data_IF_096006364404
#
_entry.id   IF_096006364404
#
_cell.length_a   1.000
_cell.length_b   1.000
_cell.length_c   1.000
_cell.angle_alpha   90.00
_cell.angle_beta   90.00
_cell.angle_gamma   90.00
#
_symmetry.space_group_name_H-M   'P 1'
#
loop_
_entity.id
_entity.type
_entity.pdbx_description
1 polymer ?
#
# COMPACT_ATOMS: atom_id res chain seq x y z
N UNK A 1 21.83 19.27 -17.67
CA UNK A 1 21.46 17.74 -16.80
C UNK A 1 20.09 17.64 -17.21
N UNK A 2 19.11 18.06 -17.16
CA UNK A 2 17.73 18.16 -17.69
C UNK A 2 17.52 17.33 -19.47
N UNK A 3 18.28 17.63 -20.14
CA UNK A 3 18.50 16.79 -21.61
C UNK A 3 18.54 15.50 -21.71
N UNK A 4 19.61 14.98 -20.46
CA UNK A 4 19.55 13.73 -20.53
C UNK A 4 18.61 12.86 -19.47
N UNK A 5 17.62 13.16 -18.90
CA UNK A 5 16.52 12.81 -18.46
C UNK A 5 15.67 12.03 -18.77
N UNK A 6 15.54 10.73 -18.23
CA UNK A 6 14.71 9.74 -18.87
C UNK A 6 13.41 9.31 -18.21
N UNK A 7 13.57 10.17 -16.85
CA UNK A 7 11.77 10.03 -16.16
C UNK A 7 11.08 10.38 -16.60
N UNK A 8 10.93 11.12 -17.39
CA UNK A 8 9.49 11.16 -18.49
C UNK A 8 9.14 9.77 -19.31
N UNK A 9 10.12 9.82 -19.98
CA UNK A 9 10.17 8.47 -20.71
C UNK A 9 9.75 7.44 -20.22
N UNK A 10 10.55 7.01 -19.18
CA UNK A 10 10.68 5.68 -18.38
C UNK A 10 9.17 5.79 -17.27
N UNK A 11 8.58 6.44 -17.06
CA UNK A 11 7.40 6.68 -15.69
C UNK A 11 6.54 6.11 -16.88
N UNK A 12 6.68 6.38 -17.72
CA UNK A 12 5.15 5.81 -18.59
C UNK A 12 5.31 4.34 -18.31
N UNK A 13 5.97 3.24 -18.06
CA UNK A 13 6.16 1.96 -18.74
C UNK A 13 6.20 1.55 -16.82
N UNK A 14 6.44 2.26 -15.54
CA UNK A 14 6.64 2.10 -13.97
C UNK A 14 5.24 2.26 -13.70
N UNK A 15 5.47 1.30 -12.53
CA UNK A 15 3.98 1.34 -11.54
C UNK A 15 4.23 3.18 -10.93
N UNK A 16 3.50 3.63 -10.79
CA UNK A 16 3.05 5.37 -10.22
C UNK A 16 4.14 5.05 -8.52
N UNK A 17 4.15 3.73 -7.75
CA UNK A 17 4.54 4.10 -6.66
C UNK A 17 6.43 4.18 -6.75
N UNK A 18 7.17 3.50 -8.22
CA UNK A 18 8.54 3.51 -8.15
C UNK A 18 8.12 4.84 -9.03
N UNK A 19 7.73 5.82 -9.11
CA UNK A 19 8.16 7.04 -10.03
C UNK A 19 8.07 8.08 -9.07
N UNK A 20 7.55 7.63 -7.95
CA UNK A 20 7.90 8.57 -6.94
C UNK A 20 9.08 8.50 -6.26
N UNK A 21 9.95 7.75 -5.89
CA UNK A 21 11.44 7.74 -5.74
C UNK A 21 12.48 8.36 -6.75
N UNK A 22 12.11 8.47 -7.93
CA UNK A 22 12.35 9.23 -9.02
C UNK A 22 12.35 10.87 -9.18
N UNK A 23 10.86 11.03 -9.06
CA UNK A 23 10.53 12.67 -8.47
C UNK A 23 11.24 13.17 -7.29
N UNK A 24 11.66 12.20 -6.07
CA UNK A 24 11.61 13.09 -5.12
C UNK A 24 13.72 12.86 -5.27
N UNK A 25 14.60 12.30 -6.43
CA UNK A 25 15.63 12.08 -6.74
C UNK A 25 15.86 13.58 -7.36
N UNK A 26 14.94 13.58 -8.87
CA UNK A 26 14.90 15.15 -9.35
C UNK A 26 15.06 16.25 -8.47
N UNK A 27 13.77 16.41 -7.49
CA UNK A 27 14.18 17.54 -6.20
C UNK A 27 14.85 17.78 -5.37
N UNK A 28 16.11 16.93 -5.24
CA UNK A 28 17.02 17.03 -4.67
C UNK A 28 18.38 17.04 -5.52
N UNK A 29 18.14 16.87 -6.87
CA UNK A 29 19.18 17.50 -7.99
C UNK A 29 19.02 18.85 -7.95
N UNK A 30 17.81 19.23 -7.68
CA UNK A 30 17.45 20.70 -8.44
C UNK A 30 17.38 20.71 -9.83
N UNK A 31 17.21 19.91 -10.19
CA UNK A 31 17.17 20.10 -12.18
C UNK A 31 16.01 20.36 -12.48
N UNK A 32 14.48 20.35 -12.21
CA UNK A 32 13.62 21.19 -12.78
C UNK A 32 12.94 22.21 -11.47
N UNK A 33 11.68 23.00 -11.68
CA UNK A 33 11.36 23.86 -10.81
C UNK A 33 10.76 23.10 -9.68
N UNK A 34 10.71 23.29 -8.04
CA UNK A 34 9.90 22.50 -7.24
C UNK A 34 8.68 22.08 -7.56
N UNK A 35 8.32 23.64 -7.64
CA UNK A 35 7.16 23.51 -8.20
C UNK A 35 6.03 22.87 -9.16
N UNK A 36 7.05 22.30 -10.17
CA UNK A 36 6.57 21.75 -11.14
C UNK A 36 6.39 20.24 -10.58
N UNK A 37 7.41 19.90 -10.04
CA UNK A 37 7.45 18.60 -9.53
C UNK A 37 6.33 18.72 -8.36
N UNK A 38 6.41 19.45 -7.75
CA UNK A 38 5.25 19.15 -6.86
C UNK A 38 3.69 18.80 -7.14
N UNK A 39 3.82 20.10 -8.33
CA UNK A 39 2.51 19.50 -9.36
C UNK A 39 2.20 18.17 -10.12
N UNK A 40 3.32 17.84 -10.27
CA UNK A 40 3.44 16.36 -11.02
C UNK A 40 3.54 15.13 -10.11
N UNK A 41 3.78 15.01 -8.66
CA UNK A 41 3.17 14.63 -7.71
C UNK A 41 2.16 14.28 -7.41
N UNK A 42 0.95 15.98 -7.64
CA UNK A 42 -0.36 15.84 -7.13
C UNK A 42 -1.13 15.43 -8.47
N UNK A 43 -0.25 15.05 -9.33
CA UNK A 43 -1.42 15.04 -10.54
C UNK A 43 -1.58 12.96 -10.30
N UNK A 44 -0.29 12.63 -10.15
CA UNK A 44 -0.11 11.05 -9.94
C UNK A 44 -0.73 10.67 -8.84
N UNK A 45 -1.06 11.31 -7.88
CA UNK A 45 -2.23 10.74 -6.47
C UNK A 45 -3.22 10.56 -6.57
N UNK A 46 -3.80 11.64 -7.82
CA UNK A 46 -5.06 12.02 -8.16
C UNK A 46 -6.06 10.47 -8.27
N UNK A 47 -5.38 9.44 -8.41
CA UNK A 47 -5.90 7.81 -8.78
C UNK A 47 -5.35 6.74 -7.81
N UNK A 48 -4.78 7.71 -6.75
CA UNK A 48 -4.55 6.75 -5.58
C UNK A 48 -4.98 6.80 -4.29
N UNK A 49 -5.03 6.11 -3.38
CA UNK A 49 -6.06 5.70 -2.03
C UNK A 49 -4.53 6.43 -1.43
N UNK A 50 -3.64 6.95 -1.30
CA UNK A 50 -2.34 7.69 -0.47
C UNK A 50 -3.14 9.28 -0.32
N UNK A 51 -4.32 9.01 0.08
CA UNK A 51 -5.16 10.67 0.48
C UNK A 51 -4.57 11.53 1.29
N UNK A 52 -3.58 11.16 2.25
CA UNK A 52 -2.82 11.73 2.92
C UNK A 52 -1.67 12.51 2.26
N UNK A 53 -0.89 11.66 2.03
CA UNK A 53 0.07 12.46 0.78
C UNK A 53 -0.20 13.70 -0.07
N UNK A 54 -1.73 13.16 -0.65
CA UNK A 54 -1.88 14.29 -1.34
C UNK A 54 -2.01 15.42 -0.71
N UNK A 55 -3.02 15.56 0.32
CA UNK A 55 -3.49 16.48 1.24
C UNK A 55 -1.93 17.11 2.13
N UNK A 56 -0.31 16.34 2.12
CA UNK A 56 0.97 16.88 2.13
C UNK A 56 0.95 18.17 1.25
N UNK A 57 0.80 17.68 0.00
CA UNK A 57 1.02 18.33 -1.02
C UNK A 57 0.62 19.32 -2.11
N UNK A 58 -0.90 19.27 -1.55
CA UNK A 58 -1.61 19.79 -1.61
C UNK A 58 -1.50 21.74 -0.76
N UNK A 59 -1.21 21.21 0.31
CA UNK A 59 -0.90 22.02 1.70
C UNK A 59 0.37 22.78 0.98
N UNK A 60 1.31 22.18 0.34
CA UNK A 60 2.41 22.85 -0.08
C UNK A 60 2.35 23.55 -1.14
N UNK A 61 1.66 23.26 -1.87
CA UNK A 61 0.97 24.14 -3.17
C UNK A 61 0.11 24.94 -2.99
N UNK A 62 -0.44 24.89 -2.05
CA UNK A 62 -1.78 26.19 -1.41
C UNK A 62 -1.55 25.95 -0.53
N UNK A 63 -0.14 27.36 0.33
CA UNK A 63 -0.43 27.65 1.71
C UNK A 63 -1.46 28.11 2.58
N UNK A 64 -2.65 28.91 1.41
CA UNK A 64 -3.56 29.28 2.71
C UNK A 64 -4.61 28.59 2.36
N UNK A 65 -5.15 27.60 1.40
CA UNK A 65 -5.99 26.84 0.97
C UNK A 65 -6.76 25.93 2.25
N UNK A 66 -8.37 25.66 2.06
CA UNK A 66 -8.68 25.10 3.11
C UNK A 66 -8.98 23.83 2.37
N UNK A 67 -8.69 22.75 2.73
CA UNK A 67 -8.57 20.68 2.39
C UNK A 67 -9.62 20.53 1.47
N UNK A 68 -9.36 20.14 0.36
CA UNK A 68 -10.74 19.69 -0.59
C UNK A 68 -11.27 18.72 0.52
N UNK A 69 -13.21 19.06 0.47
CA UNK A 69 -13.83 18.14 0.85
C UNK A 69 -13.79 17.01 0.47
N UNK A 70 -13.29 17.08 -0.70
CA UNK A 70 -13.42 15.46 -1.43
C UNK A 70 -12.59 14.72 -1.38
N UNK A 71 -11.32 15.39 -0.86
CA UNK A 71 -10.35 14.28 0.00
C UNK A 71 -10.48 13.99 1.55
N UNK A 72 -10.99 14.63 2.18
CA UNK A 72 -11.88 14.19 3.56
C UNK A 72 -12.77 12.79 3.32
N UNK A 73 -13.76 13.20 1.97
CA UNK A 73 -14.75 12.37 2.38
C UNK A 73 -14.21 10.55 2.19
N UNK A 74 -13.09 10.82 0.77
CA UNK A 74 -12.08 9.61 0.19
C UNK A 74 -11.44 9.38 1.47
N UNK A 75 -10.60 9.74 2.53
CA UNK A 75 -9.79 9.20 3.50
C UNK A 75 -10.87 8.07 4.71
N UNK A 76 -12.20 9.15 4.65
CA UNK A 76 -12.88 8.20 5.57
C UNK A 76 -13.48 6.78 4.76
N UNK A 77 -13.89 6.80 3.72
CA UNK A 77 -14.22 5.73 2.89
C UNK A 77 -12.80 4.79 2.79
N UNK A 78 -11.49 5.42 2.96
CA UNK A 78 -10.38 4.17 2.77
C UNK A 78 -10.14 3.49 4.03
N UNK A 79 -10.68 4.47 4.96
CA UNK A 79 -10.32 3.84 6.73
C UNK A 79 -11.41 3.24 6.73
N UNK A 80 -12.53 3.48 6.40
CA UNK A 80 -13.91 2.39 6.72
C UNK A 80 -13.08 0.92 6.14
N UNK A 81 -13.06 1.04 4.63
CA UNK A 81 -12.71 -0.35 3.59
C UNK A 81 -11.56 -0.96 4.31
N UNK A 82 -10.79 -0.25 4.71
CA UNK A 82 -9.18 -0.85 5.60
C UNK A 82 -10.07 -1.34 6.75
N UNK A 83 -10.75 -0.80 7.78
CA UNK A 83 -11.48 -1.69 8.66
C UNK A 83 -12.06 -3.18 8.60
N UNK A 84 -12.63 -2.66 7.41
CA UNK A 84 -13.63 -4.14 7.10
C UNK A 84 -12.60 -5.15 7.05
N UNK A 85 -12.15 -5.01 5.60
CA UNK A 85 -10.98 -5.85 4.88
C UNK A 85 -10.19 -6.39 6.10
N UNK A 86 -10.18 -5.85 7.31
CA UNK A 86 -9.31 -6.25 8.57
C UNK A 86 -9.48 -6.75 9.33
N UNK A 87 -10.76 -6.61 9.67
CA UNK A 87 -11.76 -7.41 10.16
C UNK A 87 -11.89 -8.80 9.56
N UNK A 88 -12.37 -8.78 8.21
CA UNK A 88 -12.69 -10.03 7.56
C UNK A 88 -11.78 -11.29 7.50
N UNK A 89 -10.06 -10.90 7.50
CA UNK A 89 -9.14 -11.75 7.37
C UNK A 89 -8.41 -12.00 8.94
N UNK A 90 -8.96 -11.19 10.11
CA UNK A 90 -8.42 -11.58 10.91
C UNK A 90 -8.19 -12.70 11.66
N UNK A 91 -9.03 -13.92 11.58
CA UNK A 91 -9.60 -14.86 12.06
C UNK A 91 -8.41 -15.64 11.48
N UNK A 92 -7.60 -15.48 9.90
CA UNK A 92 -6.86 -16.11 9.37
C UNK A 92 -5.65 -16.42 9.84
N UNK A 93 -5.45 -15.03 9.92
CA UNK A 93 -4.31 -13.70 10.31
C UNK A 93 -3.52 -14.71 11.87
N UNK A 94 -4.52 -14.96 12.98
CA UNK A 94 -4.96 -15.64 14.45
C UNK A 94 -4.29 -16.70 14.38
N UNK A 95 -4.94 -17.74 13.02
CA UNK A 95 -4.69 -18.91 13.00
C UNK A 95 -2.96 -19.18 12.51
N UNK A 96 -2.50 -18.14 11.28
CA UNK A 96 -1.53 -18.35 11.33
C UNK A 96 -0.19 -18.01 12.22
N UNK A 97 -0.62 -16.75 13.34
CA UNK A 97 0.38 -16.77 14.03
C UNK A 97 0.64 -17.82 15.09
N UNK A 98 -0.34 -18.80 15.34
CA UNK A 98 0.20 -19.69 16.01
C UNK A 98 1.28 -20.03 16.50
N UNK A 99 1.96 -20.72 17.19
CA UNK A 99 3.76 -21.36 17.10
C UNK A 99 3.49 -22.75 16.38
N UNK A 100 2.30 -22.76 16.37
CA UNK A 100 2.30 -24.60 15.67
C UNK A 100 2.13 -24.66 14.19
N UNK A 101 1.93 -23.25 13.48
CA UNK A 101 1.11 -23.19 12.32
C UNK A 101 2.53 -22.42 11.50
N UNK A 102 3.18 -21.45 12.81
CA UNK A 102 4.40 -21.32 11.80
C UNK A 102 5.27 -21.74 11.91
N UNK A 103 5.61 -23.00 13.01
CA UNK A 103 6.56 -24.01 12.83
C UNK A 103 6.52 -24.84 11.37
N UNK A 104 5.19 -25.04 11.15
CA UNK A 104 4.91 -25.70 10.03
C UNK A 104 5.17 -24.90 8.54
N UNK A 105 4.70 -23.82 8.42
CA UNK A 105 4.92 -23.01 7.60
C UNK A 105 6.40 -22.79 7.18
N UNK A 106 7.08 -22.44 8.33
CA UNK A 106 8.79 -22.51 7.85
C UNK A 106 9.56 -23.92 7.61
N UNK A 107 8.45 -25.21 8.02
CA UNK A 107 9.08 -26.51 7.87
C UNK A 107 9.07 -26.77 6.26
N UNK A 108 8.48 -26.06 6.27
CA UNK A 108 7.76 -26.36 4.77
C UNK A 108 7.91 -25.05 3.40
N UNK A 109 9.09 -24.15 4.14
CA UNK A 109 9.38 -23.07 3.02
C UNK A 109 9.51 -23.40 1.58
N UNK A 110 9.90 -24.35 0.96
CA UNK A 110 10.07 -25.24 -0.12
C UNK A 110 8.87 -26.05 -0.65
N UNK A 111 8.04 -26.64 0.18
CA UNK A 111 6.62 -27.34 -0.21
C UNK A 111 5.32 -26.66 -0.86
N UNK A 112 4.46 -27.62 -1.63
CA UNK A 112 3.58 -27.41 -1.98
C UNK A 112 2.43 -26.44 -1.38
N UNK A 113 1.70 -25.17 -1.59
CA UNK A 113 1.79 -24.35 -0.94
C UNK A 113 0.14 -25.21 -1.00
N UNK A 114 -0.41 -26.03 -1.43
CA UNK A 114 -1.56 -26.84 -1.16
C UNK A 114 -1.51 -27.27 0.49
N UNK A 115 -0.26 -28.13 1.11
CA UNK A 115 0.07 -28.90 2.11
C UNK A 115 0.06 -27.70 3.05
N UNK A 116 0.45 -26.55 3.38
CA UNK A 116 0.09 -25.58 4.16
C UNK A 116 -1.63 -25.24 4.31
N UNK A 117 -2.18 -25.14 3.43
CA UNK A 117 -3.58 -24.94 2.84
C UNK A 117 -4.40 -26.06 3.63
N UNK A 118 -3.79 -27.50 3.69
CA UNK A 118 -4.69 -28.46 4.23
C UNK A 118 -4.38 -28.62 5.57
N UNK A 119 -3.41 -28.42 5.97
CA UNK A 119 -2.60 -28.27 7.53
C UNK A 119 -3.48 -27.08 8.06
N UNK A 120 -3.87 -26.16 7.94
CA UNK A 120 -4.88 -24.85 8.23
C UNK A 120 -5.94 -25.27 8.20
N UNK A 121 -6.90 -25.46 7.42
CA UNK A 121 -7.98 -26.07 6.79
C UNK A 121 -8.47 -27.32 7.72
N UNK A 122 -7.49 -28.28 8.15
CA UNK A 122 -7.74 -29.25 9.26
C UNK A 122 -7.73 -28.73 10.70
N UNK A 123 -6.89 -27.84 11.32
CA UNK A 123 -6.64 -27.20 12.62
C UNK A 123 -6.92 -26.48 12.92
N UNK A 124 -7.52 -25.40 11.50
CA UNK A 124 -8.15 -23.99 12.35
C UNK A 124 -9.55 -24.47 11.48
N UNK A 125 -10.06 -24.78 10.91
CA UNK A 125 -10.77 -24.67 9.85
C UNK A 125 -11.65 -23.15 9.11
N UNK A 126 -10.19 -22.48 9.14
CA UNK A 126 -10.68 -20.88 9.09
C UNK A 126 -10.52 -20.76 7.45
N UNK A 127 -10.33 -21.72 6.61
CA UNK A 127 -9.73 -21.90 5.05
C UNK A 127 -11.28 -21.48 4.12
N UNK A 128 -11.75 -20.91 3.82
CA UNK A 128 -13.25 -20.26 2.95
C UNK A 128 -12.18 -19.36 2.06
N UNK A 129 -12.65 -19.77 0.85
CA UNK A 129 -11.95 -18.61 -0.61
C UNK A 129 -12.31 -17.52 -0.13
N UNK A 130 -13.46 -17.13 0.56
CA UNK A 130 -13.77 -15.76 0.96
C UNK A 130 -12.83 -15.00 1.56
N UNK A 131 -12.37 -15.76 2.40
CA UNK A 131 -11.38 -15.16 3.34
C UNK A 131 -10.05 -14.80 2.60
N UNK A 132 -9.12 -15.82 1.81
CA UNK A 132 -8.62 -16.12 1.23
C UNK A 132 -8.45 -14.67 -0.35
N UNK A 133 -9.87 -14.58 -0.78
CA UNK A 133 -10.00 -13.67 -1.51
C UNK A 133 -9.94 -12.09 -1.05
N UNK A 134 -10.58 -11.75 0.62
CA UNK A 134 -10.24 -10.80 1.14
C UNK A 134 -8.91 -10.23 1.57
N UNK A 135 -8.25 -11.79 1.96
CA UNK A 135 -6.90 -11.70 2.22
C UNK A 135 -5.51 -10.84 1.04
N UNK A 136 -5.93 -11.19 0.09
CA UNK A 136 -5.62 -11.21 -1.68
C UNK A 136 -6.13 -9.66 -2.00
N UNK A 137 -7.70 -9.24 -1.77
CA UNK A 137 -7.93 -7.51 -1.85
C UNK A 137 -7.78 -6.54 -0.58
N UNK A 138 -6.90 -7.25 0.44
CA UNK A 138 -6.04 -6.15 1.26
C UNK A 138 -4.96 -6.10 1.22
N UNK A 139 -3.85 -7.10 0.62
CA UNK A 139 -2.66 -6.75 -0.08
C UNK A 139 -2.96 -5.74 -0.73
N UNK A 140 -3.54 -6.07 -1.88
CA UNK A 140 -3.58 -5.00 -2.76
C UNK A 140 -3.91 -3.43 -2.33
N UNK A 141 -5.13 -3.56 -0.94
CA UNK A 141 -5.36 -2.20 -0.73
C UNK A 141 -3.83 -1.66 -0.50
N UNK A 142 -3.16 -2.69 0.69
CA UNK A 142 -1.70 -1.86 1.27
C UNK A 142 -0.34 -1.70 -0.01
N UNK A 143 -0.70 -2.42 -1.33
CA UNK A 143 0.09 -1.76 -1.97
C UNK A 143 -0.39 0.05 -2.54
N UNK A 144 -1.20 -0.25 -3.12
CA UNK A 144 -2.21 0.85 -3.33
C UNK A 144 -2.32 1.78 -2.19
N UNK A 145 -1.67 2.16 -0.96
CA UNK A 145 -1.37 2.67 -0.06
C UNK A 145 -0.13 3.04 0.30
N UNK A 146 0.63 2.74 -0.89
CA UNK A 146 2.36 2.63 -1.09
C UNK A 146 2.54 2.11 0.64
N UNK A 147 2.42 1.44 0.56
CA UNK A 147 2.85 0.36 2.09
C UNK A 147 3.40 -0.77 1.60
N UNK A 148 3.98 -0.72 1.08
CA UNK A 148 4.99 -2.05 0.33
C UNK A 148 5.75 -3.16 0.93
N UNK A 149 6.25 -2.25 2.11
CA UNK A 149 7.34 -3.22 3.06
C UNK A 149 6.00 -3.84 4.07
N UNK A 150 4.66 -3.26 4.32
CA UNK A 150 3.59 -3.85 5.07
C UNK A 150 2.77 -4.65 4.74
N UNK A 151 2.64 -5.22 3.08
CA UNK A 151 2.32 -6.26 2.47
C UNK A 151 2.31 -7.72 3.08
N UNK A 152 4.02 -7.65 3.86
CA UNK A 152 4.23 -8.65 5.09
C UNK A 152 3.63 -8.54 5.96
N UNK A 153 2.19 -10.17 5.70
CA UNK A 153 1.37 -10.29 6.58
C UNK A 153 1.80 -10.22 8.22
N UNK A 154 2.73 -9.28 8.84
CA UNK A 154 2.80 -9.71 9.88
C UNK A 154 3.34 -8.05 10.10
N UNK A 155 2.23 -6.84 10.76
CA UNK A 155 3.16 -5.54 11.19
C UNK A 155 1.95 -5.12 11.68
N UNK A 156 1.42 -5.06 12.78
CA UNK A 156 0.50 -4.20 13.77
C UNK A 156 1.81 -3.32 14.66
N UNK A 157 1.58 -1.97 13.93
CA UNK A 157 1.89 -0.49 14.71
C UNK A 157 2.38 0.56 13.65
N UNK A 158 1.70 1.71 14.11
CA UNK A 158 2.31 3.00 13.70
C UNK A 158 1.48 3.40 12.38
N UNK A 159 0.84 4.57 12.21
CA UNK A 159 0.76 5.84 11.26
C UNK A 159 -0.78 6.07 11.70
N UNK A 160 -1.87 5.66 12.58
CA UNK A 160 -2.53 6.54 13.03
C UNK A 160 -1.64 7.09 14.56
N UNK A 161 -0.91 8.24 14.23
CA UNK A 161 -1.01 9.15 14.88
C UNK A 161 -1.33 10.43 14.10
#
# INVERSE_FOLDING_TARGET
MAEYDLTAKLGRYFDRHLVFPLLEFLTERNIFDEKEILQAKYDLLQHTTMVDFQLDIYKKLHADGEEPKELIEKREEIVSRFTELSQAVQPLLDAVVTEDAARHIEHQRNSDSMLVLNFLQKNFGVIELKILLNLFRRINFYFELNNSIRGRIVENSLYFR
#
